data_IF_181285824689
#
_entry.id   IF_181285824689
#
_cell.length_a   1.000
_cell.length_b   1.000
_cell.length_c   1.000
_cell.angle_alpha   90.00
_cell.angle_beta   90.00
_cell.angle_gamma   90.00
#
_symmetry.space_group_name_H-M   'P 1'
#
loop_
_entity.id
_entity.type
_entity.pdbx_description
1 polymer ?
#
# COMPACT_ATOMS: atom_id res chain seq x y z
N UNK A 1 -16.00 -43.92 -43.33
CA UNK A 1 -14.75 -43.55 -42.45
C UNK A 1 -15.07 -44.24 -41.39
N UNK A 2 -14.44 -45.09 -41.01
CA UNK A 2 -14.88 -45.32 -38.98
C UNK A 2 -13.78 -44.03 -38.06
N UNK A 3 -14.78 -43.99 -37.21
CA UNK A 3 -14.59 -42.86 -36.15
C UNK A 3 -12.72 -43.03 -35.90
N UNK A 4 -12.25 -43.93 -35.46
CA UNK A 4 -10.94 -43.83 -35.05
C UNK A 4 -10.28 -43.81 -36.24
N UNK A 5 -10.42 -43.64 -37.55
CA UNK A 5 -9.66 -43.35 -38.85
C UNK A 5 -9.75 -41.51 -39.05
N UNK A 6 -11.26 -41.45 -38.77
CA UNK A 6 -11.43 -38.95 -38.32
C UNK A 6 -10.13 -38.93 -37.23
N UNK A 7 -10.31 -39.32 -36.01
CA UNK A 7 -9.49 -38.87 -34.76
C UNK A 7 -8.21 -39.31 -35.20
N UNK A 8 -7.48 -39.73 -35.34
CA UNK A 8 -6.08 -40.33 -35.90
C UNK A 8 -5.80 -39.12 -37.16
N UNK A 9 -6.66 -38.65 -38.11
CA UNK A 9 -6.12 -38.31 -39.16
C UNK A 9 -6.41 -36.56 -38.60
N UNK A 10 -7.23 -36.29 -37.97
CA UNK A 10 -7.33 -34.90 -37.36
C UNK A 10 -6.55 -34.69 -36.39
N UNK A 11 -6.06 -35.80 -35.16
CA UNK A 11 -4.64 -35.71 -34.59
C UNK A 11 -3.86 -35.72 -35.57
N UNK A 12 -3.05 -36.32 -36.61
CA UNK A 12 -2.40 -36.14 -37.51
C UNK A 12 -2.21 -34.58 -37.92
N UNK A 13 -3.26 -34.31 -38.42
CA UNK A 13 -3.33 -32.74 -39.06
C UNK A 13 -2.83 -31.87 -37.97
N UNK A 14 -3.32 -32.10 -36.33
CA UNK A 14 -3.58 -30.98 -35.90
C UNK A 14 -2.08 -30.71 -34.70
N UNK A 15 -1.93 -32.13 -34.91
CA UNK A 15 -0.54 -32.36 -34.12
C UNK A 15 1.36 -32.36 -34.65
N UNK A 16 1.06 -32.64 -36.13
CA UNK A 16 1.97 -33.21 -37.12
C UNK A 16 2.56 -32.05 -37.44
N UNK A 17 2.74 -30.51 -36.96
CA UNK A 17 3.68 -29.09 -37.71
C UNK A 17 2.67 -28.25 -38.35
N UNK A 18 1.14 -29.02 -38.69
CA UNK A 18 0.73 -28.28 -39.91
C UNK A 18 -0.16 -26.78 -39.28
N UNK A 19 -0.47 -27.40 -38.22
CA UNK A 19 -0.84 -26.35 -37.35
C UNK A 19 -0.02 -24.96 -37.10
N UNK A 20 1.36 -25.14 -36.83
CA UNK A 20 2.20 -24.21 -36.80
C UNK A 20 2.87 -23.76 -38.49
N UNK A 21 2.94 -24.58 -39.00
CA UNK A 21 2.98 -24.14 -40.78
C UNK A 21 2.34 -23.44 -41.08
N UNK A 22 0.85 -23.49 -40.82
CA UNK A 22 -0.48 -22.53 -40.82
C UNK A 22 -0.14 -21.20 -40.45
N UNK A 23 -0.56 -20.28 -41.61
CA UNK A 23 -0.33 -18.58 -41.84
C UNK A 23 -1.91 -18.36 -40.52
N UNK A 24 -2.67 -19.31 -39.78
CA UNK A 24 -4.09 -18.64 -39.54
C UNK A 24 -3.94 -20.42 -38.63
N UNK A 25 -3.43 -20.59 -38.01
CA UNK A 25 -3.73 -22.12 -36.96
C UNK A 25 -5.60 -22.20 -36.60
N UNK A 26 -5.88 -21.26 -36.23
CA UNK A 26 -7.41 -20.53 -35.74
C UNK A 26 -8.42 -21.44 -36.78
N UNK A 27 -8.22 -20.65 -38.32
CA UNK A 27 -8.69 -20.99 -39.29
C UNK A 27 -8.82 -22.62 -39.83
N UNK A 28 -7.76 -23.20 -39.69
CA UNK A 28 -7.22 -24.13 -40.24
C UNK A 28 -7.74 -25.30 -39.14
N UNK A 29 -8.13 -24.93 -37.72
CA UNK A 29 -8.80 -25.35 -36.92
C UNK A 29 -10.36 -25.29 -36.97
N UNK A 30 -10.94 -24.08 -37.37
CA UNK A 30 -12.29 -24.21 -37.58
C UNK A 30 -12.39 -24.63 -39.32
N UNK A 31 -11.51 -24.74 -39.85
CA UNK A 31 -11.70 -26.19 -41.00
C UNK A 31 -11.81 -27.10 -40.84
N UNK A 32 -11.20 -27.66 -39.95
CA UNK A 32 -11.02 -29.47 -39.74
C UNK A 32 -12.66 -29.69 -38.92
N UNK A 33 -13.00 -28.82 -38.27
CA UNK A 33 -13.86 -28.90 -37.34
C UNK A 33 -15.57 -28.93 -38.13
N UNK A 34 -14.90 -27.99 -39.13
CA UNK A 34 -16.18 -28.29 -39.88
C UNK A 34 -16.59 -29.07 -41.25
N UNK A 35 -15.43 -29.96 -41.18
CA UNK A 35 -15.69 -30.80 -41.50
C UNK A 35 -17.22 -32.02 -41.56
N UNK A 36 -17.69 -32.73 -41.91
CA UNK A 36 -18.66 -33.83 -41.96
C UNK A 36 -18.45 -34.47 -41.34
N UNK A 37 -17.41 -35.16 -41.03
CA UNK A 37 -16.76 -36.59 -40.32
C UNK A 37 -16.14 -35.71 -38.91
N UNK A 38 -16.18 -34.43 -38.60
CA UNK A 38 -16.10 -33.71 -37.37
C UNK A 38 -17.58 -34.08 -36.58
N UNK A 39 -18.62 -34.28 -37.20
CA UNK A 39 -19.88 -34.46 -36.12
C UNK A 39 -20.44 -35.69 -36.01
N UNK A 40 -19.24 -36.68 -36.84
CA UNK A 40 -18.98 -38.29 -36.00
C UNK A 40 -17.97 -38.55 -34.69
N UNK A 41 -17.24 -37.59 -34.37
CA UNK A 41 -16.55 -37.57 -33.54
C UNK A 41 -17.19 -37.24 -32.01
N UNK A 42 -16.53 -37.94 -31.10
CA UNK A 42 -17.41 -37.79 -29.87
C UNK A 42 -16.90 -36.46 -29.34
N UNK A 43 -17.18 -36.13 -28.08
CA UNK A 43 -16.99 -34.94 -27.39
C UNK A 43 -15.91 -35.24 -26.33
N UNK A 44 -15.59 -36.18 -26.06
CA UNK A 44 -14.28 -37.33 -25.55
C UNK A 44 -13.28 -36.49 -26.67
N UNK A 45 -13.33 -37.56 -27.51
CA UNK A 45 -12.39 -37.17 -28.66
C UNK A 45 -11.83 -36.10 -29.10
N UNK A 46 -12.93 -35.17 -29.24
CA UNK A 46 -12.55 -33.49 -29.67
C UNK A 46 -11.95 -32.72 -28.24
N UNK A 47 -12.19 -33.40 -27.05
CA UNK A 47 -11.67 -32.71 -25.77
C UNK A 47 -10.16 -33.17 -25.93
N UNK A 48 -9.35 -34.40 -25.89
CA UNK A 48 -8.25 -34.87 -26.27
C UNK A 48 -7.65 -34.21 -27.72
N UNK A 49 -8.13 -34.04 -28.32
CA UNK A 49 -7.89 -33.49 -29.72
C UNK A 49 -7.53 -31.83 -29.37
N UNK A 50 -8.17 -31.17 -28.59
CA UNK A 50 -8.24 -29.80 -28.35
C UNK A 50 -6.84 -30.09 -27.45
N UNK A 51 -6.86 -30.87 -26.16
CA UNK A 51 -5.67 -30.96 -24.96
C UNK A 51 -4.52 -31.28 -25.83
N UNK A 52 -4.59 -31.80 -26.80
CA UNK A 52 -3.09 -32.26 -27.98
C UNK A 52 -2.33 -30.82 -28.39
N UNK A 53 -3.56 -30.09 -28.98
CA UNK A 53 -3.37 -28.65 -29.70
C UNK A 53 -3.00 -27.33 -28.98
N UNK A 54 -3.65 -27.51 -27.64
CA UNK A 54 -3.42 -26.60 -26.55
C UNK A 54 -1.74 -26.96 -26.17
N UNK A 55 -1.57 -28.13 -25.55
CA UNK A 55 0.12 -28.84 -25.17
C UNK A 55 0.70 -27.53 -26.11
N UNK A 56 0.63 -28.04 -27.45
CA UNK A 56 1.44 -27.79 -28.61
C UNK A 56 1.26 -26.14 -28.99
N UNK A 57 -0.08 -25.98 -28.79
CA UNK A 57 0.06 -23.46 -29.54
C UNK A 57 0.20 -23.14 -28.13
N UNK A 58 1.17 -22.23 -28.42
CA UNK A 58 1.47 -21.05 -27.93
C UNK A 58 0.19 -19.63 -28.34
N UNK A 59 -0.39 -20.08 -28.94
CA UNK A 59 -1.31 -18.67 -29.15
C UNK A 59 -2.77 -19.06 -28.72
N UNK A 60 -2.87 -18.29 -27.84
CA UNK A 60 -4.00 -18.02 -27.21
C UNK A 60 -5.35 -17.70 -28.25
N UNK A 61 -5.02 -17.71 -29.47
CA UNK A 61 -6.47 -17.03 -30.48
C UNK A 61 -6.56 -18.54 -30.87
N UNK A 62 -6.19 -19.52 -31.06
CA UNK A 62 -6.52 -20.87 -31.10
C UNK A 62 -7.63 -21.75 -29.87
N UNK A 63 -6.59 -21.60 -28.90
CA UNK A 63 -7.33 -22.21 -27.68
C UNK A 63 -8.87 -21.26 -27.33
N UNK A 64 -8.80 -20.02 -27.66
CA UNK A 64 -10.17 -19.24 -27.53
C UNK A 64 -11.14 -20.30 -28.57
N UNK A 65 -10.37 -19.96 -29.58
CA UNK A 65 -11.77 -20.56 -30.79
C UNK A 65 -12.10 -22.10 -30.75
N UNK A 66 -10.89 -23.03 -30.49
CA UNK A 66 -11.68 -24.64 -30.09
C UNK A 66 -12.37 -24.66 -28.83
N UNK A 67 -12.55 -23.53 -27.76
CA UNK A 67 -13.15 -23.90 -26.66
C UNK A 67 -14.32 -23.15 -26.91
N UNK A 68 -14.77 -21.91 -27.53
CA UNK A 68 -16.22 -21.87 -28.36
C UNK A 68 -16.32 -22.74 -29.35
N UNK A 69 -15.68 -23.07 -29.85
CA UNK A 69 -16.20 -24.21 -30.95
C UNK A 69 -16.97 -25.51 -30.29
N UNK A 70 -16.02 -25.96 -29.23
CA UNK A 70 -16.54 -27.08 -28.01
C UNK A 70 -17.91 -26.95 -27.52
N UNK A 71 -17.81 -25.44 -27.43
CA UNK A 71 -19.37 -25.23 -26.27
C UNK A 71 -20.78 -24.76 -27.48
N UNK A 72 -20.23 -24.84 -28.91
CA UNK A 72 -21.37 -24.47 -29.97
C UNK A 72 -21.56 -25.54 -30.13
N UNK A 73 -20.60 -26.97 -30.33
CA UNK A 73 -21.42 -28.17 -30.64
C UNK A 73 -22.65 -28.91 -29.58
N UNK A 74 -22.55 -27.94 -28.83
CA UNK A 74 -23.71 -28.38 -27.81
C UNK A 74 -23.53 -29.97 -27.22
N UNK A 75 -22.12 -30.62 -27.23
CA UNK A 75 -22.32 -32.21 -26.74
C UNK A 75 -20.75 -31.61 -25.91
N UNK A 76 -20.76 -31.42 -24.55
CA UNK A 76 -19.89 -31.56 -23.31
C UNK A 76 -19.06 -32.55 -23.09
N UNK A 77 -18.08 -32.80 -23.14
CA UNK A 77 -17.50 -33.33 -22.66
C UNK A 77 -17.09 -33.76 -21.34
N UNK A 78 -16.99 -34.81 -21.11
CA UNK A 78 -16.68 -35.64 -19.65
C UNK A 78 -16.07 -34.62 -18.57
N UNK A 79 -17.01 -34.46 -17.54
CA UNK A 79 -16.03 -33.75 -16.11
C UNK A 79 -14.31 -33.86 -16.20
N UNK A 80 -13.94 -34.86 -16.51
CA UNK A 80 -12.29 -35.15 -15.95
C UNK A 80 -11.77 -34.56 -17.76
N UNK A 81 -12.44 -35.08 -18.53
CA UNK A 81 -11.58 -34.31 -20.24
C UNK A 81 -11.97 -32.84 -19.87
N UNK A 82 -12.98 -32.05 -19.47
CA UNK A 82 -13.23 -31.11 -19.34
C UNK A 82 -12.28 -30.37 -18.38
N UNK A 83 -11.65 -30.97 -17.27
CA UNK A 83 -11.07 -30.27 -15.82
C UNK A 83 -9.46 -31.02 -16.54
N UNK A 84 -8.83 -31.77 -17.52
CA UNK A 84 -7.69 -31.95 -17.69
C UNK A 84 -7.60 -30.87 -19.13
N UNK A 85 -8.70 -30.17 -20.02
CA UNK A 85 -8.63 -29.90 -20.77
C UNK A 85 -8.56 -28.29 -19.99
N UNK A 86 -9.30 -27.84 -19.55
CA UNK A 86 -9.05 -26.06 -18.99
C UNK A 86 -7.81 -26.42 -17.84
N UNK A 87 -6.89 -26.98 -17.61
CA UNK A 87 -5.78 -26.93 -16.65
C UNK A 87 -4.63 -26.62 -17.60
N UNK A 88 -4.70 -28.01 -19.29
CA UNK A 88 -3.84 -27.53 -20.09
C UNK A 88 -3.86 -26.41 -20.62
N UNK A 89 -4.94 -25.54 -20.54
CA UNK A 89 -5.46 -24.36 -20.91
C UNK A 89 -4.72 -23.17 -20.08
N UNK A 90 -5.05 -23.35 -18.86
CA UNK A 90 -4.18 -22.71 -18.07
C UNK A 90 -2.68 -22.31 -18.01
N UNK A 91 -2.29 -23.68 -18.03
CA UNK A 91 -0.60 -24.29 -18.25
C UNK A 91 -0.10 -23.36 -19.21
N UNK A 92 -1.17 -23.01 -20.04
CA UNK A 92 -0.28 -22.42 -21.37
C UNK A 92 0.08 -21.10 -21.37
N UNK A 93 -0.25 -20.04 -20.57
CA UNK A 93 0.48 -18.84 -19.89
C UNK A 93 -0.15 -17.58 -20.88
N UNK A 94 -1.34 -18.13 -21.39
CA UNK A 94 -1.34 -16.53 -22.45
C UNK A 94 -2.54 -16.29 -22.05
N UNK A 95 -2.81 -14.72 -21.77
CA UNK A 95 -3.89 -14.23 -21.33
C UNK A 95 -5.19 -14.20 -21.83
N UNK A 96 -5.23 -14.27 -22.84
CA UNK A 96 -6.22 -14.40 -23.99
C UNK A 96 -6.88 -16.17 -23.23
N UNK A 97 -6.25 -17.27 -23.55
CA UNK A 97 -6.72 -18.18 -23.27
C UNK A 97 -7.04 -18.41 -22.28
N UNK A 98 -6.63 -18.29 -20.97
CA UNK A 98 -7.01 -18.56 -19.80
C UNK A 98 -8.66 -17.00 -19.22
N UNK A 99 -8.09 -16.53 -19.91
CA UNK A 99 -9.94 -15.77 -19.90
C UNK A 99 -10.73 -16.49 -20.51
N UNK A 100 -10.68 -16.95 -21.47
CA UNK A 100 -11.53 -17.70 -22.51
C UNK A 100 -12.32 -18.88 -21.73
N UNK A 101 -10.98 -19.53 -20.90
CA UNK A 101 -11.34 -20.70 -20.44
C UNK A 101 -12.36 -20.29 -18.88
N UNK A 102 -11.99 -19.56 -18.04
CA UNK A 102 -12.71 -18.91 -16.98
C UNK A 102 -13.51 -18.19 -17.19
N UNK A 103 -14.31 -17.80 -18.67
CA UNK A 103 -15.48 -17.56 -19.31
C UNK A 103 -16.26 -18.74 -19.08
N UNK A 104 -15.85 -19.56 -19.43
CA UNK A 104 -16.42 -21.19 -19.94
C UNK A 104 -17.16 -21.72 -18.53
N UNK A 105 -16.20 -21.29 -17.78
CA UNK A 105 -16.39 -22.25 -16.36
C UNK A 105 -17.08 -20.95 -15.36
N UNK A 106 -17.28 -20.01 -15.60
CA UNK A 106 -18.67 -19.21 -14.90
C UNK A 106 -19.82 -18.48 -16.15
N UNK A 107 -19.74 -18.96 -16.97
CA UNK A 107 -20.79 -18.39 -18.09
C UNK A 107 -21.96 -20.20 -18.15
N UNK A 108 -21.40 -21.18 -18.07
CA UNK A 108 -22.46 -22.25 -19.02
C UNK A 108 -22.47 -23.18 -17.62
N UNK A 109 -23.79 -24.09 -18.23
CA UNK A 109 -24.33 -25.32 -17.76
C UNK A 109 -22.95 -26.10 -17.46
N UNK A 110 -21.82 -25.90 -18.24
CA UNK A 110 -20.64 -26.67 -17.96
C UNK A 110 -20.00 -25.83 -16.57
N UNK A 111 -20.32 -25.58 -15.91
CA UNK A 111 -20.19 -24.82 -14.74
C UNK A 111 -20.92 -25.72 -13.61
N UNK A 112 -21.81 -26.53 -13.85
CA UNK A 112 -22.67 -27.67 -13.26
C UNK A 112 -22.27 -28.71 -13.63
N UNK A 113 -21.21 -28.92 -14.52
CA UNK A 113 -20.90 -30.42 -14.49
C UNK A 113 -19.58 -31.02 -13.76
N UNK A 114 -18.34 -29.91 -13.75
CA UNK A 114 -17.18 -30.12 -13.08
C UNK A 114 -17.71 -30.24 -11.46
N UNK A 115 -16.97 -30.71 -10.68
CA UNK A 115 -16.95 -31.34 -9.26
C UNK A 115 -16.68 -29.84 -8.57
N UNK A 116 -16.92 -29.15 -7.25
CA UNK A 116 -16.95 -28.30 -6.85
C UNK A 116 -15.04 -27.97 -6.25
N UNK A 117 -14.50 -29.61 -6.09
CA UNK A 117 -13.28 -29.67 -6.14
C UNK A 117 -12.35 -29.07 -6.85
N UNK A 118 -12.60 -29.60 -8.11
CA UNK A 118 -12.36 -30.06 -9.37
C UNK A 118 -11.81 -27.98 -9.88
N UNK A 119 -13.46 -27.71 -10.14
CA UNK A 119 -13.77 -26.17 -10.20
C UNK A 119 -12.66 -25.29 -9.38
N UNK A 120 -12.39 -25.48 -8.10
CA UNK A 120 -11.75 -25.11 -7.33
C UNK A 120 -10.14 -24.59 -7.59
N UNK A 121 -9.56 -26.07 -8.29
CA UNK A 121 -8.16 -26.60 -8.21
C UNK A 121 -8.21 -25.60 -9.23
N UNK A 122 -8.72 -25.95 -10.37
CA UNK A 122 -8.54 -25.06 -11.91
C UNK A 122 -8.75 -23.70 -11.81
N UNK A 123 -9.56 -23.01 -10.68
CA UNK A 123 -8.99 -21.29 -10.04
C UNK A 123 -7.84 -21.39 -9.18
N UNK A 124 -7.37 -22.08 -8.25
CA UNK A 124 -6.40 -21.81 -7.49
C UNK A 124 -5.19 -21.90 -8.89
N UNK A 125 -4.79 -23.03 -9.84
CA UNK A 125 -4.06 -22.63 -10.69
C UNK A 125 -4.20 -21.56 -11.73
N UNK A 126 -5.74 -20.74 -11.52
CA UNK A 126 -5.15 -20.09 -12.78
C UNK A 126 -5.04 -18.90 -11.64
N UNK A 127 -5.04 -18.80 -10.87
CA UNK A 127 -4.45 -17.80 -9.58
C UNK A 127 -2.99 -17.72 -9.74
N UNK A 128 -2.55 -19.02 -9.45
CA UNK A 128 -1.08 -19.23 -9.64
C UNK A 128 -0.15 -18.61 -10.46
N UNK A 129 -0.95 -18.56 -11.25
CA UNK A 129 -0.85 -18.27 -13.02
C UNK A 129 -0.25 -17.27 -13.32
N UNK A 130 -0.96 -16.10 -12.06
CA UNK A 130 -0.48 -14.72 -12.32
C UNK A 130 -1.77 -13.97 -13.41
N UNK A 131 -2.89 -14.35 -13.96
CA UNK A 131 -3.66 -14.31 -14.99
C UNK A 131 -4.68 -12.97 -14.47
N UNK A 132 -4.35 -11.78 -14.93
CA UNK A 132 -5.83 -10.52 -14.67
C UNK A 132 -6.73 -10.30 -15.17
N UNK A 133 -7.14 -11.26 -16.00
CA UNK A 133 -8.43 -11.69 -16.72
C UNK A 133 -9.22 -13.11 -16.01
N UNK A 134 -8.52 -13.64 -15.51
CA UNK A 134 -8.25 -15.02 -14.68
C UNK A 134 -9.16 -14.28 -13.79
N UNK A 135 -8.52 -13.22 -12.67
CA UNK A 135 -8.88 -12.87 -11.62
C UNK A 135 -10.39 -12.18 -11.58
N UNK A 136 -10.93 -11.84 -12.67
CA UNK A 136 -12.89 -11.38 -12.29
C UNK A 136 -13.62 -12.28 -12.25
N UNK A 137 -12.86 -13.12 -13.27
CA UNK A 137 -14.00 -14.49 -13.57
C UNK A 137 -13.68 -15.30 -12.64
N UNK A 138 -12.86 -15.54 -11.54
CA UNK A 138 -12.01 -16.03 -10.19
C UNK A 138 -13.40 -15.70 -9.42
N UNK A 139 -13.65 -14.36 -9.49
CA UNK A 139 -14.30 -13.70 -8.24
C UNK A 139 -15.98 -13.85 -8.67
N UNK A 140 -16.67 -13.43 -9.87
CA UNK A 140 -17.61 -14.02 -10.27
C UNK A 140 -18.27 -15.73 -9.64
N UNK A 141 -17.06 -16.48 -9.34
CA UNK A 141 -17.46 -18.03 -9.61
C UNK A 141 -17.37 -17.87 -8.25
N UNK A 142 -16.84 -17.35 -7.36
CA UNK A 142 -16.24 -17.39 -5.97
C UNK A 142 -17.54 -16.82 -5.35
N UNK A 143 -18.65 -15.57 -6.03
CA UNK A 143 -20.09 -15.05 -5.26
C UNK A 143 -21.36 -16.55 -5.68
N UNK A 144 -21.06 -17.35 -6.89
CA UNK A 144 -22.13 -17.99 -7.86
C UNK A 144 -21.92 -19.59 -7.07
N UNK A 145 -20.80 -19.88 -6.04
CA UNK A 145 -21.00 -21.50 -5.89
C UNK A 145 -21.13 -21.45 -4.28
N UNK A 146 -21.77 -22.37 -3.48
CA UNK A 146 -21.94 -22.39 -2.27
C UNK A 146 -20.77 -23.53 -1.80
N UNK A 147 -19.55 -22.78 -1.81
CA UNK A 147 -18.48 -22.99 -0.92
C UNK A 147 -18.18 -23.42 0.57
N UNK A 148 -17.73 -24.20 0.86
CA UNK A 148 -16.91 -24.49 2.37
C UNK A 148 -16.02 -23.20 2.20
N UNK A 149 -16.17 -22.97 3.58
CA UNK A 149 -15.59 -21.66 4.08
C UNK A 149 -14.00 -22.02 4.14
N UNK A 150 -13.52 -23.10 4.49
CA UNK A 150 -11.89 -22.90 3.84
C UNK A 150 -11.69 -22.78 2.68
N UNK A 151 -12.93 -23.12 1.53
CA UNK A 151 -12.05 -23.21 0.28
C UNK A 151 -12.06 -21.77 -0.04
N UNK A 152 -13.46 -20.93 0.34
CA UNK A 152 -13.52 -19.27 -0.21
C UNK A 152 -11.95 -18.80 0.92
N UNK A 153 -11.69 -19.07 1.80
CA UNK A 153 -10.22 -18.33 2.29
C UNK A 153 -9.07 -18.89 1.27
N UNK A 154 -8.94 -20.09 0.79
CA UNK A 154 -7.90 -20.20 -0.15
C UNK A 154 -7.85 -19.59 -1.05
N UNK A 155 -8.78 -19.57 -1.43
CA UNK A 155 -9.08 -18.86 -2.89
C UNK A 155 -9.08 -17.38 -3.07
N UNK A 156 -9.65 -16.94 -1.97
CA UNK A 156 -9.59 -15.10 -1.77
C UNK A 156 -7.84 -14.75 -1.03
N UNK A 157 -7.41 -15.88 -0.91
CA UNK A 157 -5.88 -15.77 -0.40
C UNK A 157 -5.05 -15.94 -2.07
N UNK A 158 -5.15 -16.87 -2.56
CA UNK A 158 -4.40 -17.57 -3.67
C UNK A 158 -5.14 -16.00 -4.58
N UNK A 159 -6.25 -15.69 -4.65
CA UNK A 159 -6.43 -14.51 -5.35
C UNK A 159 -5.83 -13.22 -5.21
N UNK A 160 -5.62 -12.65 -4.19
CA UNK A 160 -4.89 -11.92 -3.70
C UNK A 160 -3.37 -11.85 -3.90
N UNK A 161 -3.12 -12.94 -3.61
CA UNK A 161 -1.53 -12.83 -3.74
C UNK A 161 -1.16 -12.99 -5.59
N UNK A 162 -2.07 -13.76 -6.39
CA UNK A 162 -1.91 -13.47 -7.62
C UNK A 162 -2.33 -12.23 -8.05
N UNK A 163 -3.17 -11.16 -7.44
CA UNK A 163 -3.05 -9.59 -7.47
C UNK A 163 -1.79 -9.47 -7.09
N UNK A 164 -1.77 -9.39 -5.69
CA UNK A 164 -0.48 -8.37 -5.70
C UNK A 164 0.75 -8.73 -6.38
N UNK A 165 0.55 -10.24 -6.62
CA UNK A 165 2.24 -10.36 -7.47
C UNK A 165 2.27 -9.39 -8.47
N UNK A 166 0.65 -9.73 -9.90
CA UNK A 166 0.40 -8.91 -10.88
C UNK A 166 0.51 -7.18 -11.03
N UNK A 167 -0.19 -6.60 -9.38
CA UNK A 167 0.24 -4.99 -9.50
C UNK A 167 1.74 -4.88 -9.07
N UNK A 168 2.72 -5.67 -8.10
CA UNK A 168 4.28 -5.76 -8.18
C UNK A 168 4.59 -5.62 -9.66
N UNK A 169 4.73 -6.28 -10.65
CA UNK A 169 4.78 -6.56 -12.02
C UNK A 169 4.63 -5.53 -12.93
N UNK A 170 3.25 -5.29 -12.87
CA UNK A 170 2.63 -3.61 -13.64
C UNK A 170 3.66 -2.39 -13.26
N UNK A 171 3.78 -2.06 -11.76
CA UNK A 171 4.26 -0.88 -11.29
C UNK A 171 5.36 -0.93 -11.84
N UNK A 172 6.22 -2.17 -12.45
CA UNK A 172 7.70 -2.04 -12.91
C UNK A 172 8.03 -1.58 -14.11
N UNK A 173 6.53 -1.45 -14.88
CA UNK A 173 6.33 -1.03 -16.45
C UNK A 173 5.96 0.42 -16.69
N UNK A 174 5.38 0.54 -16.24
CA UNK A 174 5.31 2.36 -15.98
C UNK A 174 4.07 3.16 -17.06
N UNK A 175 3.88 2.10 -17.56
CA UNK A 175 3.15 2.42 -18.85
C UNK A 175 1.84 2.50 -18.94
N UNK A 176 0.85 1.32 -17.67
CA UNK A 176 -0.54 0.77 -17.60
C UNK A 176 -1.70 1.32 -16.26
N UNK A 177 -1.27 2.87 -16.08
CA UNK A 177 -1.54 3.00 -14.46
C UNK A 177 -3.21 2.96 -14.37
N UNK A 178 -3.80 3.29 -15.37
CA UNK A 178 -5.36 3.62 -15.43
C UNK A 178 -6.16 2.44 -15.21
N UNK A 179 -5.87 1.72 -16.34
CA UNK A 179 -6.54 0.51 -17.25
C UNK A 179 -6.52 -0.42 -15.79
N UNK A 180 -5.54 -0.66 -15.70
CA UNK A 180 -5.13 -1.64 -14.82
C UNK A 180 -5.85 -1.37 -13.27
N UNK A 181 -5.25 -0.35 -13.04
CA UNK A 181 -5.72 0.21 -11.91
C UNK A 181 -7.54 0.12 -11.35
N UNK A 182 -8.09 0.35 -12.31
CA UNK A 182 -9.76 0.47 -12.28
C UNK A 182 -9.75 -1.52 -12.49
N UNK A 183 -9.60 -2.07 -13.28
CA UNK A 183 -9.70 -3.14 -13.53
C UNK A 183 -9.95 -4.09 -12.18
N UNK A 184 -8.24 -3.89 -11.39
CA UNK A 184 -8.03 -4.35 -10.44
C UNK A 184 -9.12 -4.21 -8.93
N UNK A 185 -9.33 -2.83 -8.92
CA UNK A 185 -9.89 -2.19 -8.10
C UNK A 185 -11.43 -2.72 -7.87
N UNK A 186 -12.03 -2.87 -8.85
CA UNK A 186 -13.15 -3.93 -9.48
C UNK A 186 -12.80 -5.18 -8.35
N UNK A 187 -11.98 -5.70 -8.62
CA UNK A 187 -11.73 -7.57 -8.26
C UNK A 187 -11.06 -7.06 -7.09
N UNK A 188 -10.78 -6.49 -6.21
CA UNK A 188 -10.60 -5.70 -4.45
C UNK A 188 -11.97 -5.58 -4.02
N UNK A 189 -12.98 -5.15 -4.62
CA UNK A 189 -14.05 -4.98 -4.34
C UNK A 189 -14.94 -5.79 -4.27
N UNK A 190 -15.00 -6.68 -4.93
CA UNK A 190 -15.63 -8.18 -5.48
C UNK A 190 -15.25 -9.16 -4.04
N UNK A 191 -14.01 -9.05 -4.40
CA UNK A 191 -13.30 -10.31 -3.14
C UNK A 191 -13.75 -10.09 -1.67
N UNK A 192 -13.72 -8.56 -1.21
CA UNK A 192 -13.91 -7.64 -0.17
C UNK A 192 -15.34 -8.11 0.37
N UNK A 193 -16.28 -7.53 -0.70
CA UNK A 193 -17.84 -8.27 -0.78
C UNK A 193 -18.09 -9.76 -0.22
N UNK A 194 -17.70 -11.11 -1.05
CA UNK A 194 -17.11 -12.10 -0.77
C UNK A 194 -16.98 -12.13 0.21
N UNK A 195 -16.07 -11.70 0.91
CA UNK A 195 -15.51 -11.82 2.61
C UNK A 195 -16.28 -11.30 3.17
N UNK A 196 -17.07 -10.24 3.11
CA UNK A 196 -17.72 -9.48 4.17
C UNK A 196 -19.14 -10.39 3.81
N UNK A 197 -19.82 -10.46 3.08
CA UNK A 197 -20.65 -11.83 3.34
C UNK A 197 -20.62 -12.75 3.92
N UNK A 198 -19.47 -13.43 3.97
CA UNK A 198 -19.18 -14.70 4.49
C UNK A 198 -18.72 -14.42 5.91
N UNK A 199 -18.59 -12.92 6.45
CA UNK A 199 -18.04 -13.42 8.04
C UNK A 199 -16.65 -12.80 8.16
N UNK A 200 -15.99 -13.21 6.97
CA UNK A 200 -14.47 -13.87 7.41
C UNK A 200 -13.49 -12.52 7.37
N UNK A 201 -13.60 -11.87 8.91
CA UNK A 201 -13.00 -11.02 9.45
C UNK A 201 -11.16 -10.93 9.16
N UNK A 202 -10.70 -12.33 9.52
CA UNK A 202 -9.17 -12.33 9.70
C UNK A 202 -8.67 -12.33 8.34
N UNK A 203 -9.91 -12.82 7.17
CA UNK A 203 -8.44 -12.77 6.08
C UNK A 203 -8.56 -11.18 5.45
N UNK A 204 -9.32 -11.09 5.74
CA UNK A 204 -9.53 -8.81 4.93
C UNK A 204 -8.27 -8.97 5.88
N UNK A 205 -7.82 -8.69 7.35
CA UNK A 205 -7.07 -8.68 7.84
C UNK A 205 -5.53 -9.17 7.52
N UNK A 206 -5.43 -10.36 6.96
CA UNK A 206 -4.55 -10.69 6.61
C UNK A 206 -4.22 -10.42 5.58
N UNK A 207 -5.12 -10.18 4.39
CA UNK A 207 -4.61 -9.46 3.00
C UNK A 207 -4.42 -7.97 3.27
N UNK A 208 -5.41 -7.32 4.39
CA UNK A 208 -4.89 -5.70 4.72
C UNK A 208 -2.89 -5.69 4.72
N UNK A 209 -2.54 -7.11 6.30
CA UNK A 209 -1.31 -6.48 6.21
C UNK A 209 -0.39 -6.76 5.01
N UNK A 210 -0.67 -8.01 4.25
CA UNK A 210 0.24 -8.28 2.95
C UNK A 210 0.11 -6.73 2.25
N UNK A 211 -1.13 -6.53 2.28
CA UNK A 211 -1.25 -5.18 1.28
C UNK A 211 -0.10 -3.86 1.77
N UNK A 212 -0.27 -3.93 2.76
CA UNK A 212 0.93 -2.42 3.81
C UNK A 212 2.39 -3.28 3.73
N UNK A 213 2.66 -4.59 3.79
CA UNK A 213 4.34 -5.49 3.82
C UNK A 213 4.45 -4.77 2.44
N UNK A 214 3.64 -4.58 1.11
CA UNK A 214 3.89 -4.78 -0.17
C UNK A 214 3.74 -3.25 -0.66
N UNK A 215 3.66 -2.31 0.26
CA UNK A 215 3.18 -0.93 0.29
C UNK A 215 2.19 -0.56 -0.68
N UNK A 216 1.12 -1.32 -1.21
CA UNK A 216 0.53 -0.89 -2.00
C UNK A 216 -1.24 0.02 -1.83
N UNK A 217 -1.19 0.95 -1.85
CA UNK A 217 -1.90 1.97 -1.26
C UNK A 217 -2.96 1.79 -1.93
N UNK A 218 -3.34 2.07 -2.97
CA UNK A 218 -4.35 1.72 -3.77
C UNK A 218 -5.72 0.66 -3.09
N UNK A 219 -5.21 -0.21 -2.71
CA UNK A 219 -5.18 -1.59 -2.16
C UNK A 219 -5.48 -1.19 -0.60
N UNK A 220 -4.87 -1.03 -0.61
CA UNK A 220 -4.93 -0.11 0.72
C UNK A 220 -6.27 0.49 1.57
N UNK A 221 -6.39 1.22 0.56
CA UNK A 221 -7.60 2.42 0.65
C UNK A 221 -8.73 1.59 0.21
N UNK A 222 -8.88 0.83 -0.83
CA UNK A 222 -10.14 0.08 -0.37
C UNK A 222 -10.36 -0.98 0.69
N UNK A 223 -9.37 -2.14 0.70
CA UNK A 223 -9.84 -2.70 1.98
C UNK A 223 -10.37 -2.20 3.58
N UNK A 224 -9.86 -1.12 3.80
CA UNK A 224 -9.96 -0.07 4.95
C UNK A 224 -11.42 0.32 4.44
N UNK A 225 -12.00 0.49 3.32
CA UNK A 225 -13.50 0.84 3.29
C UNK A 225 -14.39 -0.11 3.27
N UNK A 226 -14.07 -1.23 3.41
CA UNK A 226 -14.75 -2.77 3.72
C UNK A 226 -15.30 -2.67 4.90
N UNK A 227 -16.39 -2.93 5.44
CA UNK A 227 -17.15 -2.69 6.54
C UNK A 227 -16.86 -3.73 7.67
N UNK A 228 -16.19 -4.96 7.14
CA UNK A 228 -15.63 -5.97 7.92
C UNK A 228 -14.35 -5.74 9.03
N UNK A 229 -14.17 -4.57 8.19
CA UNK A 229 -12.83 -3.71 9.02
C UNK A 229 -13.30 -2.81 10.05
N UNK A 230 -14.36 -2.65 10.39
CA UNK A 230 -14.88 -1.41 11.08
C UNK A 230 -14.77 -2.26 12.44
N UNK A 231 -14.36 -3.16 13.16
CA UNK A 231 -14.26 -3.90 14.29
C UNK A 231 -12.83 -4.66 14.15
N UNK A 232 -11.56 -4.38 13.62
CA UNK A 232 -10.92 -4.77 13.48
C UNK A 232 -10.46 -5.05 14.88
N UNK A 233 -9.36 -5.71 15.82
CA UNK A 233 -8.76 -5.88 17.16
C UNK A 233 -7.33 -4.67 17.72
N UNK A 234 -7.88 -3.71 18.22
CA UNK A 234 -6.89 -2.69 18.26
C UNK A 234 -4.97 -3.35 18.09
N UNK A 235 -4.86 -4.05 18.97
CA UNK A 235 -3.47 -5.03 19.05
C UNK A 235 -3.27 -5.44 17.59
N UNK A 236 -4.41 -5.61 16.25
CA UNK A 236 -3.99 -5.77 14.92
C UNK A 236 -3.84 -4.20 14.16
N UNK A 237 -4.19 -3.81 14.53
CA UNK A 237 -4.52 -2.17 13.59
C UNK A 237 -3.12 -1.42 14.61
N UNK A 238 -2.41 -1.86 15.99
CA UNK A 238 -1.47 -1.30 16.18
C UNK A 238 -0.06 -1.47 15.18
N UNK A 239 -0.44 -3.12 15.04
CA UNK A 239 0.92 -3.93 14.47
C UNK A 239 1.22 -3.30 12.79
N UNK A 240 -0.12 -3.25 11.93
CA UNK A 240 -0.45 -2.76 11.04
C UNK A 240 0.11 -1.23 10.58
N UNK A 241 -0.42 0.15 11.44
CA UNK A 241 0.40 1.00 11.52
C UNK A 241 1.77 1.03 11.67
N UNK A 242 2.40 0.14 12.79
CA UNK A 242 3.73 0.22 12.91
C UNK A 242 4.54 -0.30 11.84
N UNK A 243 4.09 -1.19 11.02
CA UNK A 243 4.11 -1.94 9.71
C UNK A 243 4.68 -0.51 8.67
N UNK A 244 2.98 0.17 8.29
CA UNK A 244 3.18 1.08 7.63
C UNK A 244 4.68 2.30 7.48
N UNK A 245 4.60 2.42 8.80
CA UNK A 245 5.49 3.63 8.97
C UNK A 245 6.97 3.14 8.53
N UNK A 246 7.01 1.99 8.53
CA UNK A 246 8.40 1.05 7.68
C UNK A 246 8.18 1.54 6.39
N UNK A 247 7.87 1.15 5.80
CA UNK A 247 7.19 1.53 4.55
C UNK A 247 8.13 2.57 3.84
N UNK A 248 8.08 2.54 2.20
CA UNK A 248 8.59 3.73 1.52
C UNK A 248 7.28 4.58 1.26
N UNK A 249 6.22 4.11 0.62
CA UNK A 249 5.12 5.11 0.79
C UNK A 249 4.54 5.56 2.42
N UNK A 250 4.86 5.02 3.37
CA UNK A 250 4.60 5.28 4.92
C UNK A 250 3.47 6.50 5.30
N UNK A 251 3.31 7.60 4.01
CA UNK A 251 2.44 8.98 4.36
C UNK A 251 1.02 8.48 4.06
N UNK A 252 0.99 7.99 2.58
CA UNK A 252 -0.04 7.38 2.08
C UNK A 252 -0.67 6.13 2.81
N UNK A 253 -0.67 5.28 3.37
CA UNK A 253 -0.78 4.11 3.82
C UNK A 253 -0.92 4.28 5.18
N UNK A 254 -0.37 5.13 5.96
CA UNK A 254 -0.57 5.70 7.36
C UNK A 254 -2.13 6.81 7.21
N UNK A 255 -1.91 7.32 6.44
CA UNK A 255 -3.27 7.96 6.02
C UNK A 255 -4.34 7.19 5.93
N UNK A 256 -3.94 6.16 4.97
CA UNK A 256 -5.48 5.46 4.63
C UNK A 256 -5.91 4.39 5.91
N UNK A 257 -4.54 3.95 6.36
CA UNK A 257 -5.06 3.02 7.76
C UNK A 257 -5.53 4.16 9.00
N UNK A 258 -5.66 5.22 9.36
CA UNK A 258 -5.98 5.85 10.44
C UNK A 258 -7.38 6.02 9.61
N UNK A 259 -8.10 5.88 8.38
CA UNK A 259 -9.55 5.75 8.31
C UNK A 259 -10.14 4.77 9.09
N UNK A 260 -9.84 3.81 9.69
CA UNK A 260 -10.31 2.90 10.21
C UNK A 260 -11.00 3.20 11.33
N UNK A 261 -11.92 2.85 11.89
CA UNK A 261 -13.15 3.09 12.92
C UNK A 261 -11.75 3.19 13.99
N UNK A 262 -11.29 3.65 15.02
CA UNK A 262 -10.59 3.12 16.13
C UNK A 262 -8.92 3.21 16.28
N UNK A 263 -8.63 3.41 14.88
CA UNK A 263 -6.97 3.33 14.94
C UNK A 263 -6.37 4.39 15.66
N UNK A 264 -7.12 5.45 15.87
CA UNK A 264 -6.12 6.67 16.14
C UNK A 264 -6.16 6.13 18.08
N UNK A 265 -7.39 5.47 18.59
CA UNK A 265 -7.57 5.24 20.36
C UNK A 265 -6.61 3.68 20.19
N UNK A 266 -6.29 2.76 19.15
CA UNK A 266 -5.26 1.42 19.02
C UNK A 266 -4.51 1.65 19.34
N UNK A 267 -3.80 2.82 19.38
CA UNK A 267 -1.89 2.99 19.28
C UNK A 267 -1.90 3.34 21.22
N UNK A 268 -1.03 2.19 21.50
CA UNK A 268 -0.22 2.56 22.79
C UNK A 268 0.97 3.48 22.74
N UNK A 269 1.01 4.40 24.00
CA UNK A 269 1.86 5.41 23.81
C UNK A 269 3.14 5.18 23.33
N UNK A 270 3.41 4.08 23.98
CA UNK A 270 4.87 3.55 22.97
C UNK A 270 4.91 2.93 21.05
N UNK A 271 3.68 3.18 20.76
CA UNK A 271 3.68 2.62 19.41
C UNK A 271 3.30 4.29 18.76
N UNK A 272 2.88 4.67 19.46
CA UNK A 272 2.68 6.45 19.11
C UNK A 272 4.34 7.28 19.07
N UNK A 273 4.49 6.63 20.08
CA UNK A 273 6.42 7.17 20.33
C UNK A 273 7.29 6.74 19.25
N UNK A 274 7.44 5.69 18.66
CA UNK A 274 7.78 4.92 17.94
C UNK A 274 7.52 5.48 16.72
N UNK A 275 6.00 5.78 15.84
CA UNK A 275 5.68 6.25 15.04
C UNK A 275 5.88 7.86 15.00
N UNK A 276 5.85 8.06 15.65
CA UNK A 276 6.95 9.97 15.92
C UNK A 276 7.95 9.90 15.48
N UNK A 277 8.40 9.34 16.80
CA UNK A 277 10.35 9.57 16.26
C UNK A 277 10.89 8.54 15.12
N UNK A 278 9.67 7.57 14.01
CA UNK A 278 10.26 7.17 12.66
C UNK A 278 9.93 8.46 11.96
N UNK A 279 9.21 9.29 11.94
CA UNK A 279 8.60 10.50 11.59
C UNK A 279 9.54 11.22 11.32
N UNK A 280 10.10 12.02 12.59
CA UNK A 280 11.19 12.77 12.86
C UNK A 280 12.26 12.40 11.91
N UNK A 281 12.99 11.13 12.62
CA UNK A 281 14.02 10.86 11.60
C UNK A 281 13.91 10.84 10.31
N UNK A 282 13.40 10.60 9.36
CA UNK A 282 12.84 11.06 7.83
C UNK A 282 12.45 11.76 7.51
N UNK A 283 12.04 13.17 8.58
CA UNK A 283 11.51 14.79 8.19
C UNK A 283 10.58 14.83 8.11
N UNK A 284 9.62 14.01 8.07
CA UNK A 284 8.10 14.27 7.65
C UNK A 284 7.14 14.79 8.20
N UNK A 285 7.33 16.11 8.35
CA UNK A 285 6.57 17.06 9.37
C UNK A 285 4.97 17.08 8.83
N UNK A 286 4.64 16.48 7.87
CA UNK A 286 2.93 16.36 7.57
C UNK A 286 2.57 15.48 8.36
N UNK A 287 3.44 14.02 8.37
CA UNK A 287 3.44 13.23 9.26
C UNK A 287 3.28 13.22 11.01
N UNK A 288 4.08 13.99 11.60
CA UNK A 288 4.39 14.30 12.35
C UNK A 288 3.34 15.43 12.81
N UNK A 289 2.51 16.31 12.23
CA UNK A 289 1.21 17.00 12.08
C UNK A 289 0.29 16.12 12.41
N UNK A 290 -0.24 15.21 11.56
CA UNK A 290 -1.26 14.24 11.94
C UNK A 290 -0.96 13.19 12.76
N UNK A 291 -0.13 12.82 13.21
CA UNK A 291 -0.07 11.90 14.75
C UNK A 291 0.03 12.58 15.66
N UNK A 292 0.31 13.78 16.41
CA UNK A 292 0.56 14.77 16.84
C UNK A 292 -1.00 15.58 17.52
N UNK A 293 -1.82 15.11 16.45
CA UNK A 293 -3.79 15.53 16.23
C UNK A 293 -4.14 14.43 17.16
N UNK A 294 -3.87 13.27 17.19
CA UNK A 294 -4.53 11.96 17.59
C UNK A 294 -4.37 12.28 18.90
N UNK A 295 -5.39 11.57 19.82
CA UNK A 295 -5.76 11.23 21.46
C UNK A 295 -4.04 10.29 21.85
N UNK A 296 -3.86 9.54 20.80
CA UNK A 296 -2.70 9.01 21.78
C UNK A 296 -1.56 9.52 21.70
N UNK A 297 -1.28 10.91 20.75
CA UNK A 297 0.26 11.35 21.20
C UNK A 297 -0.18 12.51 22.25
N UNK A 298 -1.48 12.25 23.24
CA UNK A 298 -1.65 12.99 24.10
C UNK A 298 -1.19 12.42 25.94
N UNK A 299 -1.20 11.42 25.66
CA UNK A 299 -0.87 10.14 26.57
C UNK A 299 0.89 9.55 26.27
N UNK A 300 1.33 10.48 25.36
CA UNK A 300 2.81 9.97 25.40
C UNK A 300 3.41 10.81 26.89
N UNK A 301 4.15 9.90 27.27
CA UNK A 301 5.28 10.10 28.46
C UNK A 301 5.71 10.98 28.65
N UNK A 302 6.22 12.18 29.83
CA UNK A 302 6.84 13.21 29.84
C UNK A 302 8.33 12.96 29.04
N UNK A 303 9.45 11.34 29.71
CA UNK A 303 10.34 11.04 28.73
C UNK A 303 10.52 10.83 27.25
N UNK A 304 9.69 9.78 26.68
CA UNK A 304 9.42 9.79 25.28
C UNK A 304 9.35 11.36 24.56
N UNK A 305 8.99 12.40 25.08
CA UNK A 305 8.69 13.64 24.41
C UNK A 305 9.92 14.16 24.66
N UNK A 306 10.83 14.02 25.88
CA UNK A 306 12.32 14.54 25.99
C UNK A 306 13.05 14.34 24.88
N UNK A 307 12.60 12.82 24.50
CA UNK A 307 13.99 11.83 23.14
C UNK A 307 13.19 12.34 22.04
N UNK A 308 11.85 12.16 21.89
CA UNK A 308 11.81 13.19 20.55
C UNK A 308 11.57 14.33 19.94
N UNK A 309 11.86 15.57 21.06
CA UNK A 309 12.57 16.46 20.64
C UNK A 309 13.88 16.38 20.58
N UNK A 310 14.77 15.83 21.29
CA UNK A 310 16.32 15.70 21.43
C UNK A 310 16.25 15.41 19.91
N UNK A 311 15.68 14.06 19.17
CA UNK A 311 16.04 13.64 17.97
C UNK A 311 15.79 14.87 16.97
N UNK A 312 14.35 15.45 17.15
CA UNK A 312 14.25 16.83 16.27
C UNK A 312 14.65 17.77 16.27
N UNK A 313 15.91 17.95 17.17
CA UNK A 313 16.47 19.01 17.10
C UNK A 313 17.88 18.45 16.52
N UNK A 314 18.00 17.32 16.70
CA UNK A 314 19.07 16.86 16.24
C UNK A 314 19.69 16.63 14.84
N UNK A 315 18.34 16.44 14.35
CA UNK A 315 17.94 16.72 12.71
C UNK A 315 17.59 17.94 12.37
N UNK A 316 18.23 18.87 12.21
CA UNK A 316 18.28 20.55 12.52
C UNK A 316 17.39 20.83 10.73
N UNK A 317 16.51 19.90 10.27
CA UNK A 317 15.80 19.86 9.19
C UNK A 317 14.41 20.14 9.30
N UNK A 318 14.02 19.63 11.16
CA UNK A 318 12.57 19.09 11.25
C UNK A 318 12.46 19.81 12.84
N UNK A 319 12.78 21.29 12.48
CA UNK A 319 12.83 22.30 13.29
C UNK A 319 10.61 22.12 13.65
N UNK A 320 10.43 22.58 12.36
CA UNK A 320 8.77 22.41 12.78
C UNK A 320 8.08 21.33 13.03
N UNK A 321 8.46 20.16 13.55
CA UNK A 321 8.51 18.88 14.13
C UNK A 321 8.68 19.03 15.50
N UNK A 322 9.85 19.90 15.98
CA UNK A 322 9.93 20.13 17.35
C UNK A 322 8.63 21.19 17.61
N UNK A 323 8.40 22.15 17.41
CA UNK A 323 7.42 23.14 17.64
C UNK A 323 6.28 22.35 17.70
N UNK A 324 6.03 21.39 16.96
CA UNK A 324 4.78 20.22 17.05
C UNK A 324 4.78 19.92 18.14
N UNK A 325 5.70 19.00 18.33
CA UNK A 325 6.09 18.05 19.49
C UNK A 325 5.80 18.69 20.81
N UNK A 326 6.38 20.35 21.21
CA UNK A 326 6.57 21.55 21.76
C UNK A 326 4.75 22.08 22.06
N UNK A 327 4.04 21.45 21.51
CA UNK A 327 2.28 21.69 21.82
C UNK A 327 1.63 20.64 21.95
N UNK A 328 2.68 19.09 22.56
CA UNK A 328 2.01 18.39 22.90
C UNK A 328 1.47 18.54 24.82
N UNK A 329 -0.05 17.74 25.16
CA UNK A 329 0.14 18.05 26.48
C UNK A 329 1.13 17.60 27.69
N UNK A 330 2.39 16.86 26.43
CA UNK A 330 3.08 16.24 27.53
C UNK A 330 4.19 17.03 27.99
N UNK A 331 4.39 18.15 26.71
CA UNK A 331 5.09 19.19 27.06
C UNK A 331 4.90 20.12 28.28
N UNK A 332 3.57 20.23 28.81
CA UNK A 332 3.56 21.39 29.83
C UNK A 332 3.54 20.26 31.06
N UNK A 333 3.39 18.86 30.88
CA UNK A 333 3.87 18.30 32.39
C UNK A 333 5.12 18.31 32.17
N UNK A 334 6.02 17.99 31.47
CA UNK A 334 8.00 18.04 32.02
C UNK A 334 7.86 19.58 32.46
N UNK A 335 7.21 19.84 32.40
CA UNK A 335 7.29 21.44 33.35
C UNK A 335 7.01 20.89 34.66
N UNK A 336 6.78 19.98 35.30
CA UNK A 336 6.30 19.86 36.76
C UNK A 336 7.40 18.62 36.78
N UNK A 337 8.34 18.05 36.38
CA UNK A 337 9.02 17.24 37.11
C UNK A 337 10.31 17.44 37.04
N UNK A 338 10.60 17.01 38.48
CA UNK A 338 12.15 17.50 39.44
C UNK A 338 13.37 17.23 38.44
N UNK A 339 14.33 18.10 38.44
CA UNK A 339 14.57 19.00 37.32
C UNK A 339 16.24 18.26 36.75
N UNK A 340 16.47 17.47 37.98
CA UNK A 340 18.14 17.05 38.20
C UNK A 340 18.21 15.90 36.38
N UNK A 341 17.12 15.26 35.91
CA UNK A 341 17.57 14.73 34.66
C UNK A 341 17.20 14.90 33.70
N UNK A 342 15.93 16.18 33.43
CA UNK A 342 15.67 16.44 32.58
C UNK A 342 16.74 17.82 31.60
N UNK A 343 17.26 18.74 33.26
CA UNK A 343 18.05 20.03 32.88
C UNK A 343 19.34 19.23 31.53
N UNK A 344 19.82 18.59 32.03
CA UNK A 344 21.07 17.62 31.45
C UNK A 344 20.52 17.52 29.67
N UNK A 345 19.20 16.40 29.52
CA UNK A 345 19.23 16.27 28.35
C UNK A 345 18.15 17.67 27.45
N UNK A 346 17.63 18.39 27.99
CA UNK A 346 16.83 19.71 27.84
C UNK A 346 18.32 20.45 27.30
N UNK A 347 18.89 20.59 28.07
CA UNK A 347 20.12 21.65 27.64
C UNK A 347 21.23 21.12 26.54
N UNK A 348 21.43 19.52 26.47
CA UNK A 348 22.25 19.01 25.64
C UNK A 348 21.31 19.46 24.20
N UNK A 349 19.76 19.09 24.30
CA UNK A 349 18.95 19.47 22.82
C UNK A 349 19.15 21.68 22.78
N UNK A 350 18.94 21.75 23.33
CA UNK A 350 19.33 23.16 23.47
C UNK A 350 20.49 23.74 22.55
N UNK A 351 21.65 22.91 23.17
CA UNK A 351 22.67 23.12 22.70
C UNK A 351 22.80 23.18 21.67
N UNK A 352 22.42 22.12 21.33
CA UNK A 352 22.47 21.61 19.96
C UNK A 352 21.87 21.97 18.47
N UNK A 353 20.33 23.05 18.90
CA UNK A 353 19.71 23.94 18.79
C UNK A 353 20.30 25.59 18.03
N UNK A 354 21.21 25.52 19.78
CA UNK A 354 22.15 26.74 19.46
C UNK A 354 23.30 26.53 18.46
N UNK A 355 24.44 25.40 18.53
CA UNK A 355 25.16 24.83 17.01
C UNK A 355 24.35 24.77 15.58
N UNK A 356 23.65 24.01 15.60
CA UNK A 356 22.83 24.07 14.29
C UNK A 356 22.13 25.42 13.83
N UNK A 357 21.66 26.31 14.33
CA UNK A 357 21.25 27.87 14.19
C UNK A 357 22.74 28.39 13.91
N UNK A 358 23.82 28.27 14.29
CA UNK A 358 25.03 29.08 14.31
C UNK A 358 25.76 28.58 13.09
N UNK A 359 25.48 27.47 13.22
CA UNK A 359 25.99 26.54 11.13
C UNK A 359 24.92 27.24 10.41
N UNK A 360 24.07 27.12 10.66
CA UNK A 360 22.60 27.55 9.61
C UNK A 360 22.97 29.26 9.28
N UNK A 361 23.38 30.13 10.26
CA UNK A 361 23.39 31.41 10.05
C UNK A 361 24.96 31.55 9.59
N UNK A 362 25.92 30.77 9.87
CA UNK A 362 27.35 30.47 8.75
C UNK A 362 27.27 30.56 7.75
N UNK A 363 26.44 29.60 7.30
CA UNK A 363 26.23 28.82 5.84
C UNK A 363 25.64 30.25 5.18
N UNK A 364 24.28 30.43 5.42
CA UNK A 364 23.36 30.88 4.89
C UNK A 364 24.39 32.78 4.98
N UNK A 365 24.46 33.24 5.72
CA UNK A 365 25.55 34.37 5.46
C UNK A 365 26.02 34.88 4.83
N UNK A 366 26.71 33.01 4.48
CA UNK A 366 28.44 33.45 3.43
C UNK A 366 28.05 33.71 2.01
N UNK A 367 27.00 33.87 1.26
CA UNK A 367 27.27 34.51 -0.22
C UNK A 367 26.20 35.74 -0.14
N UNK A 368 24.97 35.67 0.20
CA UNK A 368 24.06 36.94 0.11
C UNK A 368 24.40 37.93 1.12
N UNK A 369 24.75 37.63 2.26
CA UNK A 369 25.13 38.51 3.74
C UNK A 369 26.09 39.42 3.57
N UNK A 370 27.22 38.67 3.33
CA UNK A 370 28.51 39.31 3.00
C UNK A 370 28.65 40.20 1.46
N UNK A 371 28.03 40.44 1.03
CA UNK A 371 27.56 41.48 -0.44
C UNK A 371 27.03 42.53 0.13
N UNK A 372 25.48 42.32 1.11
CA UNK A 372 24.97 43.22 1.33
C UNK A 372 25.26 44.51 3.24
N UNK A 373 26.36 43.57 3.60
CA UNK A 373 26.90 43.60 5.19
C UNK A 373 27.69 44.79 4.95
N UNK A 374 28.60 45.16 3.55
CA UNK A 374 29.09 45.65 3.31
C UNK A 374 28.57 47.22 2.95
N UNK A 375 27.00 47.62 3.09
CA UNK A 375 26.40 48.64 2.86
C UNK A 375 24.95 49.47 3.51
N UNK A 376 25.25 49.19 5.01
CA UNK A 376 24.83 49.35 5.68
C UNK A 376 24.99 49.77 6.92
N UNK A 377 24.20 50.79 7.65
CA UNK A 377 24.80 51.54 8.85
C UNK A 377 24.77 51.00 10.37
N UNK A 378 25.26 51.54 10.78
CA UNK A 378 25.37 51.51 12.42
C UNK A 378 24.21 51.34 13.98
N UNK A 379 23.71 51.22 13.54
CA UNK A 379 21.94 51.37 14.37
C UNK A 379 21.68 50.27 15.09
N UNK A 380 22.67 49.21 15.04
CA UNK A 380 21.46 47.71 15.82
C UNK A 380 21.97 47.63 16.86
N UNK A 381 23.57 48.52 17.65
CA UNK A 381 23.84 47.93 18.24
C UNK A 381 23.58 48.68 19.93
N UNK A 382 22.52 49.54 19.86
CA UNK A 382 21.87 50.31 21.11
C UNK A 382 21.18 49.16 21.73
N UNK A 383 20.63 47.98 21.37
CA UNK A 383 19.60 47.26 22.42
C UNK A 383 20.62 46.44 23.83
N UNK A 384 21.58 46.37 23.69
CA UNK A 384 22.39 45.63 24.62
C UNK A 384 22.62 46.64 25.73
N UNK A 385 22.10 47.89 26.09
CA UNK A 385 22.20 48.85 26.95
C UNK A 385 21.11 48.74 28.22
N UNK A 386 19.78 47.96 28.02
CA UNK A 386 19.07 48.20 28.63
C UNK A 386 18.73 47.52 29.81
N UNK A 387 19.56 46.33 29.89
CA UNK A 387 19.32 45.13 30.67
C UNK A 387 19.58 44.86 32.00
N UNK A 388 18.92 45.69 32.97
CA UNK A 388 19.36 45.22 34.73
C UNK A 388 18.05 45.56 35.25
N UNK A 389 16.47 44.92 35.18
CA UNK A 389 15.15 44.89 35.45
C UNK A 389 14.34 43.59 35.18
N UNK A 390 15.01 42.91 33.88
CA UNK A 390 13.95 41.91 33.65
C UNK A 390 14.54 40.49 33.60
N UNK A 391 13.95 39.28 34.48
CA UNK A 391 14.00 38.26 34.57
C UNK A 391 14.05 37.75 33.06
N UNK A 392 15.14 36.20 33.40
CA UNK A 392 15.10 35.54 32.07
C UNK A 392 13.87 35.37 31.57
N UNK A 393 13.27 34.92 31.71
CA UNK A 393 11.65 34.75 30.91
C UNK A 393 10.93 36.10 30.28
N UNK A 394 11.13 37.10 31.02
CA UNK A 394 10.85 38.44 30.45
C UNK A 394 11.59 38.51 29.40
N UNK A 395 12.90 38.69 29.26
CA UNK A 395 14.03 38.54 28.21
C UNK A 395 13.37 37.64 27.11
N UNK A 396 13.06 36.23 27.08
CA UNK A 396 13.19 35.41 26.46
C UNK A 396 11.99 35.84 25.50
N UNK A 397 10.92 36.09 25.83
CA UNK A 397 9.87 36.46 25.78
C UNK A 397 9.75 37.88 24.71
N UNK A 398 10.58 39.16 25.33
CA UNK A 398 10.53 40.25 24.69
C UNK A 398 11.50 40.50 23.84
N UNK A 399 12.83 39.70 23.64
CA UNK A 399 13.41 38.97 22.18
C UNK A 399 12.77 38.29 21.37
N UNK A 400 11.88 37.71 21.58
CA UNK A 400 11.32 36.83 20.95
C UNK A 400 10.19 37.39 20.09
N UNK A 401 9.50 38.53 20.83
CA UNK A 401 8.41 39.74 20.16
C UNK A 401 9.06 40.30 19.28
N UNK A 402 10.02 41.07 20.04
CA UNK A 402 10.80 41.96 19.06
C UNK A 402 11.76 41.31 17.97
N UNK A 403 12.15 39.98 17.71
CA UNK A 403 12.55 39.81 16.78
C UNK A 403 11.58 39.29 15.76
N UNK A 404 10.30 38.65 16.17
CA UNK A 404 8.78 38.42 15.62
C UNK A 404 8.65 39.42 14.68
N UNK A 405 8.41 41.05 15.47
CA UNK A 405 8.13 42.08 15.16
C UNK A 405 8.95 42.81 14.37
N UNK A 406 10.08 42.76 14.31
CA UNK A 406 11.23 42.57 13.21
C UNK A 406 10.98 42.07 12.16
N UNK A 407 10.88 40.75 12.34
CA UNK A 407 10.66 39.60 11.06
C UNK A 407 9.14 39.89 10.20
N UNK A 408 8.44 40.45 10.76
CA UNK A 408 7.23 40.74 10.27
C UNK A 408 7.39 42.33 9.80
N UNK A 409 8.09 43.19 9.80
CA UNK A 409 7.98 44.18 9.52
C UNK A 409 9.47 44.47 8.12
N UNK A 410 10.41 43.71 8.13
CA UNK A 410 11.54 43.62 7.37
C UNK A 410 11.78 42.13 6.55
N UNK A 411 11.09 41.41 6.45
CA UNK A 411 10.90 40.04 5.36
C UNK A 411 12.60 39.85 5.41
N UNK A 412 13.31 39.81 6.39
CA UNK A 412 14.93 39.07 6.08
C UNK A 412 15.60 38.36 7.33
N UNK A 413 14.92 37.37 7.82
CA UNK A 413 15.28 36.68 9.09
C UNK A 413 15.33 35.15 8.45
N UNK A 414 15.86 34.51 7.91
CA UNK A 414 15.32 32.91 7.27
C UNK A 414 14.44 32.35 8.30
N UNK A 415 13.79 31.58 7.71
CA UNK A 415 12.61 30.78 8.53
C UNK A 415 12.90 29.39 9.38
N UNK A 416 14.34 29.42 9.36
CA UNK A 416 14.71 27.85 9.78
C UNK A 416 15.32 28.70 11.17
N UNK A 417 15.60 30.17 11.22
CA UNK A 417 16.05 30.95 12.36
C UNK A 417 14.87 31.62 13.28
N UNK A 418 13.91 31.99 12.99
CA UNK A 418 12.96 32.19 13.55
C UNK A 418 11.97 30.91 14.23
N UNK A 419 12.19 29.61 13.14
CA UNK A 419 11.25 28.87 14.08
C UNK A 419 12.14 28.57 15.21
N UNK A 420 13.68 28.45 15.25
CA UNK A 420 14.58 27.82 15.74
C UNK A 420 14.55 28.56 17.46
N UNK A 421 14.31 29.87 16.89
CA UNK A 421 14.02 30.97 18.41
C UNK A 421 12.73 30.69 19.06
N UNK A 422 11.92 30.52 17.97
CA UNK A 422 10.05 30.15 18.99
C UNK A 422 10.57 28.28 19.62
N UNK A 423 11.79 27.78 18.48
CA UNK A 423 11.71 26.25 19.71
C UNK A 423 12.80 26.51 21.12
N UNK A 424 13.72 27.13 20.78
CA UNK A 424 14.52 27.61 21.75
C UNK A 424 13.86 28.86 23.38
N UNK A 425 12.68 29.35 22.73
CA UNK A 425 12.05 30.32 23.53
C UNK A 425 10.66 28.97 24.33
N UNK A 426 10.40 28.22 23.63
CA UNK A 426 8.99 27.09 24.11
C UNK A 426 9.57 26.30 25.37
N UNK A 427 11.46 25.99 24.95
CA UNK A 427 12.21 25.06 25.78
C UNK A 427 12.47 25.73 26.83
N UNK A 428 12.65 26.97 26.75
CA UNK A 428 13.37 28.45 27.94
C UNK A 428 11.86 28.35 28.74
N UNK A 429 10.83 28.36 28.21
CA UNK A 429 9.81 28.60 29.13
C UNK A 429 9.35 26.80 29.74
N UNK A 430 9.30 25.70 29.37
CA UNK A 430 9.26 24.53 29.87
C UNK A 430 10.35 24.98 30.48
N UNK A 431 11.36 25.23 30.95
CA UNK A 431 12.49 24.90 31.77
C UNK A 431 12.32 25.71 32.86
N UNK A 432 12.05 27.03 32.67
CA UNK A 432 11.45 28.00 33.71
C UNK A 432 10.32 27.78 34.37
N UNK A 433 9.47 26.92 34.01
CA UNK A 433 8.12 26.19 34.98
C UNK A 433 8.84 25.62 35.56
N UNK A 434 9.81 24.61 35.23
CA UNK A 434 10.09 23.03 36.20
C UNK A 434 11.22 23.50 36.60
N UNK A 435 11.75 25.02 36.93
CA UNK A 435 12.63 25.48 38.11
C UNK A 435 11.49 26.52 39.13
N UNK A 436 10.37 26.85 38.97
CA UNK A 436 9.72 27.59 39.68
C UNK A 436 8.88 26.45 40.63
N UNK A 437 8.85 25.28 40.70
CA UNK A 437 7.86 24.55 41.30
C UNK A 437 9.05 23.82 42.69
N UNK A 438 10.51 24.32 42.83
CA UNK A 438 11.41 23.92 43.84
C UNK A 438 11.24 24.99 44.50
#
# INVERSE_FOLDING_TARGET
MNTSTVVHLLDAALVFRGLRACREPAAAATLLLQLPAAAAVTASDLARLCGGVVEQCSDGEVCEELLQLLLGTGSLPGPEELVSLLSACLQNRTDKSAAACIQLLCSDPVAQQVDGGAAQQLLLEAAEAQQPAAMHVLLACLLAAPQSSEQVQQLLQATVLAALQCFRNEMGTGDLQDDVESSWMEAVEAVTGVAAAQGVSADVLLLLKQAVEQGALGMVQQLVRVRTLQQPQKEEVGSLLQLAAQQQQRRGLLQALLQLPHAASSLTAEQMGNLLHASVQKDDHRMVTMLCGLQSAQLLQPQQLTRLLAEAVRHARSLTSALLLCKLPAASRMAAIPAAGLIDDTQAALSGIRAALEKDKADSFSSSTRRMMKSMPFSVYRLKRAGNALSPSQVARQTVAAATGAVLAEQKVPLRVWLGMQVVAALQELQAAATHDL
#
